data_IF_283970255433
#
_entry.id   IF_283970255433
#
_cell.length_a   1.000
_cell.length_b   1.000
_cell.length_c   1.000
_cell.angle_alpha   90.00
_cell.angle_beta   90.00
_cell.angle_gamma   90.00
#
_symmetry.space_group_name_H-M   'P 1'
#
loop_
_entity.id
_entity.type
_entity.pdbx_description
1 polymer ?
#
# COMPACT_ATOMS: atom_id res chain seq x y z
N UNK A 1 -54.09 -18.67 -18.04
CA UNK A 1 -53.06 -19.85 -17.39
C UNK A 1 -51.93 -19.91 -17.68
N UNK A 2 -51.12 -19.07 -17.28
CA UNK A 2 -49.67 -18.91 -17.72
C UNK A 2 -48.69 -19.13 -16.25
N UNK A 3 -47.95 -20.50 -16.25
CA UNK A 3 -47.08 -20.99 -15.27
C UNK A 3 -45.92 -20.00 -15.21
N UNK A 4 -45.84 -19.44 -13.99
CA UNK A 4 -44.76 -18.46 -13.58
C UNK A 4 -43.60 -19.64 -12.89
N UNK A 5 -42.60 -20.21 -13.47
CA UNK A 5 -41.77 -20.66 -12.79
C UNK A 5 -40.77 -20.31 -11.50
N UNK A 6 -41.28 -20.05 -10.10
CA UNK A 6 -40.19 -19.87 -9.37
C UNK A 6 -38.76 -20.23 -9.43
N UNK A 7 -38.03 -19.53 -9.70
CA UNK A 7 -36.51 -20.16 -9.49
C UNK A 7 -35.82 -19.57 -7.95
N UNK A 8 -35.81 -20.41 -7.01
CA UNK A 8 -35.36 -20.33 -5.99
C UNK A 8 -33.49 -20.10 -6.08
N UNK A 9 -33.33 -18.44 -5.89
CA UNK A 9 -32.25 -18.14 -5.42
C UNK A 9 -31.41 -18.86 -4.07
N UNK A 10 -31.01 -20.06 -4.63
CA UNK A 10 -29.77 -20.58 -3.47
C UNK A 10 -28.98 -19.95 -2.59
N UNK A 11 -28.60 -19.13 -1.28
CA UNK A 11 -27.55 -19.03 -1.05
C UNK A 11 -26.72 -17.52 -1.99
N UNK A 12 -27.28 -16.22 -1.33
CA UNK A 12 -26.23 -15.80 -0.59
C UNK A 12 -25.23 -15.85 0.05
N UNK A 13 -24.23 -16.38 0.01
CA UNK A 13 -22.82 -16.13 0.89
C UNK A 13 -22.96 -15.39 1.21
N UNK A 14 -23.35 -14.83 2.48
CA UNK A 14 -22.87 -13.35 3.57
C UNK A 14 -21.26 -13.93 3.67
N UNK A 15 -20.52 -13.34 3.09
CA UNK A 15 -18.94 -13.51 3.09
C UNK A 15 -18.06 -12.49 4.09
N UNK A 16 -18.45 -13.20 5.80
CA UNK A 16 -18.16 -12.50 6.93
C UNK A 16 -16.78 -12.91 6.70
N UNK A 17 -15.54 -11.89 7.04
CA UNK A 17 -14.85 -12.49 7.31
C UNK A 17 -14.00 -13.63 8.16
N UNK A 18 -13.29 -14.39 7.80
CA UNK A 18 -12.84 -15.41 8.58
C UNK A 18 -11.63 -14.74 9.72
N UNK A 19 -11.74 -15.01 11.02
CA UNK A 19 -11.03 -14.03 11.76
C UNK A 19 -9.84 -15.55 12.77
N UNK A 20 -8.44 -15.79 12.36
CA UNK A 20 -7.77 -16.32 13.22
C UNK A 20 -6.53 -15.46 14.14
N UNK A 21 -7.01 -16.17 15.40
CA UNK A 21 -6.18 -15.19 16.74
C UNK A 21 -4.74 -14.97 16.10
N UNK A 22 -3.94 -14.20 16.45
CA UNK A 22 -2.30 -14.29 16.51
C UNK A 22 -2.12 -13.92 17.56
N UNK A 23 -0.47 -14.00 17.89
CA UNK A 23 0.11 -14.10 19.66
C UNK A 23 0.45 -12.44 19.85
N UNK A 24 1.27 -11.40 19.07
CA UNK A 24 1.52 -10.34 19.47
C UNK A 24 1.11 -9.39 18.49
N UNK A 25 1.43 -8.35 18.91
CA UNK A 25 1.34 -6.25 18.61
C UNK A 25 2.12 -6.28 18.50
N UNK A 26 3.43 -5.70 17.88
CA UNK A 26 4.25 -5.32 17.13
C UNK A 26 4.40 -4.10 16.18
N UNK A 27 4.65 -2.96 16.91
CA UNK A 27 5.07 -1.41 15.54
C UNK A 27 6.51 -1.83 15.91
N UNK A 28 7.18 -1.78 14.70
CA UNK A 28 8.38 -1.74 14.31
C UNK A 28 8.90 -0.27 13.97
N UNK A 29 9.43 0.27 15.29
CA UNK A 29 9.77 2.02 15.10
C UNK A 29 8.72 2.99 13.92
N UNK A 30 6.98 2.52 14.12
CA UNK A 30 6.28 3.05 13.23
C UNK A 30 5.90 2.82 11.71
N UNK A 31 7.20 1.56 11.33
CA UNK A 31 7.07 1.49 10.39
C UNK A 31 5.99 0.08 9.38
N UNK A 32 5.64 -1.12 10.55
CA UNK A 32 4.83 -1.88 9.80
C UNK A 32 3.80 -1.54 11.39
N UNK A 33 2.82 -1.98 11.01
CA UNK A 33 1.74 -1.99 11.55
C UNK A 33 1.20 -3.28 11.25
N UNK A 34 0.71 -3.99 12.86
CA UNK A 34 -0.19 -5.47 12.71
C UNK A 34 -0.29 -5.31 13.88
N UNK A 35 -2.33 -6.00 13.58
CA UNK A 35 -2.90 -6.41 14.92
C UNK A 35 -2.57 -7.85 15.07
N UNK A 36 -3.05 -8.29 16.42
CA UNK A 36 -3.40 -9.25 16.80
C UNK A 36 -4.17 -10.36 16.29
N UNK A 37 -5.21 -9.87 15.26
CA UNK A 37 -6.20 -10.36 14.57
C UNK A 37 -5.73 -10.23 13.48
N UNK A 38 -5.53 -11.60 12.75
CA UNK A 38 -5.77 -11.34 10.91
C UNK A 38 -7.21 -12.06 10.47
N UNK A 39 -7.71 -11.39 9.68
CA UNK A 39 -9.02 -11.41 8.61
C UNK A 39 -8.99 -11.87 6.94
N UNK A 40 -9.44 -12.98 6.73
CA UNK A 40 -9.65 -12.83 5.40
C UNK A 40 -10.43 -12.38 4.42
N UNK A 41 -10.21 -11.17 3.37
CA UNK A 41 -11.62 -10.14 2.47
C UNK A 41 -11.10 -10.54 0.88
N UNK A 42 -11.97 -10.37 0.41
CA UNK A 42 -11.53 -10.67 -1.05
C UNK A 42 -11.86 -9.29 -1.99
N UNK A 43 -10.36 -9.41 -2.63
CA UNK A 43 -9.92 -7.73 -3.52
C UNK A 43 -10.53 -8.07 -5.00
N UNK A 44 -11.43 -7.21 -5.40
CA UNK A 44 -12.16 -6.93 -6.48
C UNK A 44 -11.50 -6.54 -7.79
N UNK A 45 -11.50 -6.60 -9.09
CA UNK A 45 -10.88 -5.49 -9.74
C UNK A 45 -11.02 -5.94 -11.62
N UNK A 46 -10.57 -4.85 -11.92
CA UNK A 46 -10.87 -5.04 -13.79
C UNK A 46 -10.14 -4.48 -14.60
N UNK A 47 -8.90 -5.68 -15.21
CA UNK A 47 -7.96 -5.14 -16.26
C UNK A 47 -8.82 -4.76 -17.71
N UNK A 48 -8.58 -4.02 -18.53
CA UNK A 48 -8.92 -4.11 -19.50
C UNK A 48 -10.82 -4.45 -20.17
N UNK A 49 -11.67 -4.65 -19.23
CA UNK A 49 -12.95 -4.62 -19.31
C UNK A 49 -13.14 -6.10 -18.72
N UNK A 50 -12.12 -6.81 -18.13
CA UNK A 50 -12.08 -8.41 -18.05
C UNK A 50 -11.99 -8.11 -16.40
N UNK A 51 -13.10 -8.50 -15.74
CA UNK A 51 -13.67 -8.61 -14.01
C UNK A 51 -12.55 -9.72 -13.77
N UNK A 52 -11.50 -9.66 -12.95
CA UNK A 52 -10.44 -10.50 -11.91
C UNK A 52 -11.53 -11.50 -11.36
N UNK A 53 -11.20 -12.72 -11.44
CA UNK A 53 -11.81 -13.67 -10.15
C UNK A 53 -11.38 -12.86 -9.00
N UNK A 54 -12.14 -12.88 -8.08
CA UNK A 54 -11.93 -12.81 -6.83
C UNK A 54 -10.61 -13.06 -5.92
N UNK A 55 -9.20 -12.12 -5.86
CA UNK A 55 -8.70 -12.80 -5.05
C UNK A 55 -8.88 -12.77 -3.43
N UNK A 56 -8.33 -13.81 -2.64
CA UNK A 56 -8.99 -13.92 -1.13
C UNK A 56 -7.23 -13.15 -0.71
N UNK A 57 -7.30 -12.26 0.01
CA UNK A 57 -5.79 -11.92 0.77
C UNK A 57 -6.65 -11.85 2.40
N UNK A 58 -5.09 -11.81 3.20
CA UNK A 58 -5.18 -12.35 4.38
C UNK A 58 -5.04 -10.06 4.77
N UNK A 59 -5.82 -9.93 5.99
CA UNK A 59 -5.51 -8.78 6.19
C UNK A 59 -5.66 -8.90 7.69
N UNK A 60 -5.23 -7.58 8.56
CA UNK A 60 -5.02 -7.46 10.07
C UNK A 60 -5.50 -5.88 10.01
N UNK A 61 -6.02 -5.66 11.33
CA UNK A 61 -7.01 -4.99 11.95
C UNK A 61 -6.53 -3.42 12.63
N UNK A 62 -5.94 -2.27 12.23
CA UNK A 62 -4.52 -1.65 13.47
C UNK A 62 -6.32 -0.65 13.50
N UNK A 63 -6.62 -0.22 14.54
CA UNK A 63 -7.21 1.04 14.99
C UNK A 63 -8.44 0.95 14.30
N UNK A 64 -9.07 0.17 13.98
CA UNK A 64 -10.65 0.01 13.32
C UNK A 64 -9.96 0.21 11.29
N UNK A 65 -8.45 0.00 11.02
CA UNK A 65 -8.23 0.00 9.73
C UNK A 65 -7.97 -0.87 9.14
N UNK A 66 -8.28 -1.70 8.03
CA UNK A 66 -7.60 -2.87 7.33
C UNK A 66 -6.55 -2.84 6.67
N UNK A 67 -5.51 -3.21 7.41
CA UNK A 67 -3.73 -3.10 7.22
C UNK A 67 -3.49 -4.07 6.60
N UNK A 68 -2.80 -4.39 5.45
CA UNK A 68 -2.48 -5.40 4.48
C UNK A 68 -0.46 -4.95 4.02
N UNK A 69 0.34 -5.82 4.54
CA UNK A 69 1.61 -5.71 3.99
C UNK A 69 2.06 -4.51 4.83
N UNK A 70 1.19 -4.45 6.27
CA UNK A 70 1.64 -3.95 7.46
C UNK A 70 1.61 -2.22 7.27
N UNK A 71 1.45 -1.51 5.96
CA UNK A 71 1.54 0.07 6.07
C UNK A 71 0.34 0.17 4.67
N UNK A 72 -0.25 -0.99 4.10
CA UNK A 72 -1.35 -0.67 2.80
C UNK A 72 -2.68 -0.64 3.50
N UNK A 73 -3.64 0.49 3.27
CA UNK A 73 -4.98 0.42 3.61
C UNK A 73 -5.88 -0.25 2.60
N UNK A 74 -6.46 -1.28 2.85
CA UNK A 74 -7.58 -1.69 1.98
C UNK A 74 -8.89 -1.07 2.03
N UNK A 75 -9.40 -0.89 0.98
CA UNK A 75 -10.95 -0.46 0.87
C UNK A 75 -12.10 -1.79 0.76
N UNK A 76 -12.66 -1.80 1.40
CA UNK A 76 -13.72 -2.73 1.47
C UNK A 76 -15.07 -2.12 1.51
N UNK A 77 -15.43 -0.79 0.66
CA UNK A 77 -16.84 -0.26 1.02
C UNK A 77 -17.65 -1.15 0.05
N UNK A 78 -18.78 -1.84 0.50
CA UNK A 78 -19.79 -2.96 -0.04
C UNK A 78 -20.48 -2.77 -1.00
N UNK A 79 -20.36 -3.96 -1.71
CA UNK A 79 -20.27 -4.58 -3.09
C UNK A 79 -20.37 -4.54 -3.95
N UNK A 80 -19.70 -3.09 -4.66
CA UNK A 80 -19.46 -1.87 -5.54
C UNK A 80 -18.37 -3.11 -6.73
N UNK A 81 -18.38 -3.24 -7.76
CA UNK A 81 -17.50 -3.69 -8.89
C UNK A 81 -16.21 -2.76 -8.97
N UNK A 82 -15.95 -2.74 -8.50
CA UNK A 82 -14.37 -1.90 -8.51
C UNK A 82 -13.16 -2.69 -7.12
N UNK A 83 -12.46 -3.44 -7.63
CA UNK A 83 -10.83 -2.93 -7.96
C UNK A 83 -10.07 -2.50 -6.77
N UNK A 84 -9.11 -3.47 -5.98
CA UNK A 84 -8.01 -2.97 -5.60
C UNK A 84 -6.80 -4.14 -6.63
N UNK A 85 -6.23 -3.38 -7.38
CA UNK A 85 -5.26 -3.85 -8.35
C UNK A 85 -4.00 -2.50 -8.11
N UNK A 86 -2.92 -2.55 -8.78
CA UNK A 86 -2.35 -1.61 -9.06
C UNK A 86 -3.23 -0.67 -9.68
N UNK A 87 -2.57 0.62 -9.10
CA UNK A 87 -3.14 1.88 -9.84
C UNK A 87 -3.24 1.76 -12.11
N UNK A 88 -4.31 0.79 -12.28
CA UNK A 88 -4.35 0.76 -13.53
C UNK A 88 -4.40 2.95 -13.79
N UNK A 89 -4.37 3.17 -14.75
CA UNK A 89 -4.21 4.12 -15.44
C UNK A 89 -5.62 5.28 -14.86
N UNK A 90 -6.57 4.39 -14.58
CA UNK A 90 -8.01 5.02 -13.94
C UNK A 90 -7.71 5.15 -12.37
N UNK A 91 -6.58 5.04 -11.60
CA UNK A 91 -6.58 5.14 -10.10
C UNK A 91 -5.15 6.02 -10.05
N UNK A 92 -4.46 6.30 -11.16
CA UNK A 92 -3.33 7.04 -10.89
C UNK A 92 -3.82 8.76 -10.74
N UNK A 93 -3.09 9.32 -10.56
CA UNK A 93 -3.21 11.23 -10.04
C UNK A 93 -3.38 11.79 -11.44
N UNK A 94 -4.61 12.31 -11.82
CA UNK A 94 -4.51 12.61 -13.19
C UNK A 94 -3.15 13.75 -13.84
N UNK A 95 -2.69 13.77 -14.35
CA UNK A 95 -1.09 14.55 -14.83
C UNK A 95 -0.25 14.34 -13.74
N UNK A 96 -0.38 13.58 -13.17
CA UNK A 96 0.72 13.39 -11.46
C UNK A 96 0.63 14.75 -10.55
N UNK A 97 -0.88 15.22 -10.59
CA UNK A 97 -0.92 16.42 -9.98
C UNK A 97 -2.12 16.05 -8.38
N UNK A 98 -1.37 15.63 -7.36
CA UNK A 98 -1.66 15.39 -5.88
C UNK A 98 -2.27 16.27 -5.38
N UNK A 99 -3.53 16.55 -5.33
CA UNK A 99 -3.44 17.59 -3.76
C UNK A 99 -3.60 17.41 -2.58
N UNK A 100 -3.14 18.28 -2.01
CA UNK A 100 -3.31 17.64 -0.43
C UNK A 100 -3.54 18.82 0.67
N UNK A 101 -4.05 18.20 1.78
CA UNK A 101 -4.30 18.89 3.05
C UNK A 101 -3.52 18.65 4.13
N UNK A 102 -2.92 18.91 5.23
CA UNK A 102 -2.66 18.42 6.67
C UNK A 102 -3.50 18.46 7.85
N UNK A 103 -3.61 17.92 8.77
CA UNK A 103 -4.35 17.73 9.52
C UNK A 103 -4.02 19.56 10.51
N UNK A 104 -5.12 20.02 11.05
CA UNK A 104 -4.77 20.90 11.57
C UNK A 104 -3.92 20.48 12.81
N UNK A 105 -2.62 21.45 13.39
CA UNK A 105 -1.87 21.15 14.60
C UNK A 105 -1.13 20.09 14.33
N UNK A 106 -0.98 19.50 13.20
CA UNK A 106 0.13 18.70 12.67
C UNK A 106 1.45 18.44 13.95
N UNK A 107 2.03 17.79 14.21
CA UNK A 107 3.33 17.71 15.24
C UNK A 107 4.18 18.06 14.34
N UNK A 108 4.61 17.82 13.11
CA UNK A 108 5.50 17.79 12.53
C UNK A 108 5.47 18.32 11.14
N UNK A 109 4.89 19.22 9.98
CA UNK A 109 4.52 19.63 9.25
C UNK A 109 6.02 19.52 8.34
N UNK A 110 7.04 20.15 8.82
CA UNK A 110 8.26 20.06 7.94
C UNK A 110 8.84 18.86 7.08
N UNK A 111 8.48 17.47 8.05
CA UNK A 111 8.76 16.28 7.30
C UNK A 111 7.90 15.85 6.33
N UNK A 112 6.49 16.40 6.60
CA UNK A 112 5.84 16.64 5.09
C UNK A 112 5.85 17.35 4.10
N UNK A 113 6.48 18.72 4.22
CA UNK A 113 7.06 19.29 2.65
C UNK A 113 8.62 18.74 2.58
N UNK A 114 8.70 18.67 3.39
CA UNK A 114 10.62 17.78 2.67
C UNK A 114 10.25 16.91 2.17
N UNK A 115 9.34 16.04 2.10
CA UNK A 115 8.82 14.86 1.98
C UNK A 115 8.26 15.00 0.43
N UNK A 116 7.53 16.14 0.07
CA UNK A 116 6.54 16.43 -0.80
C UNK A 116 8.17 17.26 -1.80
N UNK A 117 9.20 18.16 -1.65
CA UNK A 117 9.94 18.82 -2.02
C UNK A 117 10.67 17.54 -2.50
N UNK A 118 11.01 16.31 -2.13
CA UNK A 118 11.59 15.08 -2.07
C UNK A 118 11.29 14.65 -3.90
N UNK A 119 9.77 14.56 -3.40
CA UNK A 119 9.24 14.04 -4.79
C UNK A 119 8.92 14.90 -6.17
N UNK A 120 9.19 16.18 -6.00
CA UNK A 120 8.54 17.22 -6.78
C UNK A 120 10.43 17.63 -7.52
N UNK A 121 11.29 17.55 -6.71
CA UNK A 121 12.45 17.38 -7.13
C UNK A 121 12.95 16.56 -7.87
N UNK A 122 12.45 15.37 -7.92
CA UNK A 122 12.89 13.90 -8.69
C UNK A 122 12.32 13.55 -9.27
N UNK A 123 10.79 13.56 -9.71
CA UNK A 123 9.67 13.12 -10.48
C UNK A 123 9.03 14.13 -11.41
N UNK A 124 8.36 13.96 -11.75
CA UNK A 124 7.25 14.28 -12.81
C UNK A 124 5.96 14.73 -11.59
N UNK A 125 5.71 14.40 -10.86
CA UNK A 125 4.81 14.05 -9.13
C UNK A 125 4.92 15.99 -8.55
N UNK A 126 3.51 16.78 -9.00
CA UNK A 126 3.34 17.77 -8.69
C UNK A 126 2.33 17.58 -7.58
N UNK A 127 2.36 18.55 -6.20
CA UNK A 127 1.63 18.37 -5.60
C UNK A 127 1.46 20.31 -5.22
N UNK A 128 -0.18 19.93 -4.66
CA UNK A 128 -1.11 21.64 -4.58
C UNK A 128 -1.67 21.38 -3.14
N UNK A 129 -1.24 22.29 -2.41
CA UNK A 129 -1.89 22.69 -1.21
C UNK A 129 -3.47 22.76 -1.42
N UNK A 130 -4.63 21.90 -1.56
CA UNK A 130 -5.47 22.59 -0.90
C UNK A 130 -6.04 23.03 0.03
N UNK A 131 -7.02 24.18 -0.05
CA UNK A 131 -7.36 25.54 0.56
C UNK A 131 -8.84 25.23 0.74
N UNK A 132 -9.76 25.90 1.47
CA UNK A 132 -11.26 26.22 1.68
C UNK A 132 -11.34 27.62 0.08
N UNK A 133 -10.50 27.67 -0.32
CA UNK A 133 -10.75 28.85 -1.84
C UNK A 133 -10.09 27.54 -2.98
N UNK A 134 -9.80 26.36 -2.95
CA UNK A 134 -9.75 25.79 -4.00
C UNK A 134 -10.42 24.33 -4.19
N UNK A 135 -11.24 24.31 -3.16
CA UNK A 135 -11.18 22.86 -2.62
C UNK A 135 -12.21 22.48 -3.58
N UNK A 136 -12.83 23.43 -4.38
CA UNK A 136 -13.96 22.61 -5.71
C UNK A 136 -13.70 21.68 -6.47
N UNK A 137 -11.89 22.60 -7.03
CA UNK A 137 -11.18 22.21 -8.09
C UNK A 137 -10.76 20.88 -8.03
N UNK A 138 -10.35 20.28 -6.52
CA UNK A 138 -9.70 19.29 -6.23
C UNK A 138 -10.80 18.42 -4.73
N UNK A 139 -11.72 17.73 -5.74
CA UNK A 139 -12.62 16.97 -5.22
C UNK A 139 -11.77 15.15 -4.53
N UNK A 140 -10.48 15.22 -5.14
CA UNK A 140 -10.15 13.60 -5.19
C UNK A 140 -8.70 14.68 -4.56
N UNK A 141 -7.92 14.29 -3.15
CA UNK A 141 -6.99 14.67 -2.35
C UNK A 141 -6.55 13.81 -1.48
N UNK A 142 -4.68 13.99 -1.07
CA UNK A 142 -4.21 13.09 0.29
C UNK A 142 -4.56 13.96 1.43
N UNK A 143 -4.56 13.65 2.75
CA UNK A 143 -4.65 14.55 3.48
C UNK A 143 -3.98 13.82 4.49
N UNK A 144 -3.03 14.71 5.08
CA UNK A 144 -1.67 13.79 6.16
C UNK A 144 -2.62 13.78 7.45
N UNK A 145 -2.52 12.96 7.98
CA UNK A 145 -3.05 12.50 9.12
C UNK A 145 -2.78 11.98 10.13
N UNK A 146 -2.45 12.35 11.56
CA UNK A 146 -1.98 11.47 12.78
C UNK A 146 -2.43 10.43 12.72
N UNK A 147 -1.43 9.40 13.30
CA UNK A 147 -1.84 7.74 13.85
C UNK A 147 -1.08 7.11 14.64
N UNK A 148 -0.89 5.87 15.20
CA UNK A 148 -0.06 5.29 15.36
C UNK A 148 0.91 4.45 14.88
N UNK A 149 0.82 4.41 13.28
CA UNK A 149 2.10 4.23 12.63
C UNK A 149 1.85 5.04 11.38
N UNK A 150 2.73 4.63 10.37
CA UNK A 150 2.66 5.09 8.69
C UNK A 150 1.72 3.92 8.18
N UNK A 151 1.33 4.61 7.10
CA UNK A 151 0.32 3.69 6.27
C UNK A 151 -0.32 4.59 5.36
N UNK A 152 -0.53 4.06 4.29
CA UNK A 152 -0.74 4.72 2.85
C UNK A 152 -2.26 3.78 2.17
N UNK A 153 -2.96 4.34 1.20
CA UNK A 153 -3.69 3.66 0.11
C UNK A 153 -2.57 3.59 -1.07
N UNK A 154 -2.84 2.42 -1.76
CA UNK A 154 -1.87 2.55 -2.94
C UNK A 154 -3.13 3.32 -4.00
N UNK A 155 -2.23 3.95 -4.81
CA UNK A 155 -3.28 4.93 -5.55
C UNK A 155 -4.08 6.44 -5.17
N UNK A 156 -4.77 6.63 -6.23
CA UNK A 156 -5.89 7.47 -5.79
C UNK A 156 -7.09 6.70 -5.83
N UNK A 157 -7.86 6.87 -4.41
CA UNK A 157 -8.97 6.18 -4.46
C UNK A 157 -10.41 6.96 -4.54
N UNK A 158 -10.27 8.25 -5.07
CA UNK A 158 -11.04 9.58 -4.83
C UNK A 158 -11.89 9.99 -3.62
N UNK A 159 -12.04 10.82 -4.03
CA UNK A 159 -12.57 11.86 -2.53
C UNK A 159 -11.20 12.19 -1.90
N UNK A 160 -11.51 12.39 -0.32
CA UNK A 160 -10.46 12.50 0.47
C UNK A 160 -9.89 11.37 1.18
N UNK A 161 -8.72 11.05 0.35
CA UNK A 161 -8.18 9.77 1.39
C UNK A 161 -6.77 10.42 2.37
N UNK A 162 -6.88 9.48 3.59
CA UNK A 162 -5.71 9.72 4.42
C UNK A 162 -4.50 9.07 4.08
N UNK A 163 -2.96 9.93 4.18
CA UNK A 163 -1.75 9.32 4.70
C UNK A 163 -1.50 9.28 5.83
N UNK A 164 -1.62 8.06 6.65
CA UNK A 164 -1.18 8.07 8.30
C UNK A 164 0.68 8.46 8.35
N UNK A 165 0.50 9.47 9.18
CA UNK A 165 2.05 9.06 10.01
C UNK A 165 1.88 9.79 11.32
N UNK A 166 2.30 8.60 11.72
CA UNK A 166 2.52 8.73 13.52
C UNK A 166 3.88 9.16 13.74
N UNK A 167 3.98 9.93 15.15
CA UNK A 167 5.77 10.19 15.60
C UNK A 167 6.83 9.84 15.78
N UNK A 168 6.98 8.38 15.01
CA UNK A 168 7.73 7.37 14.93
C UNK A 168 8.22 7.72 13.15
N UNK A 169 7.13 7.87 12.73
CA UNK A 169 7.99 7.95 10.94
C UNK A 169 8.79 8.61 10.58
N UNK A 170 9.61 8.47 9.72
CA UNK A 170 11.21 9.38 9.41
C UNK A 170 10.04 9.98 8.31
N UNK A 171 11.18 10.82 7.99
CA UNK A 171 11.29 11.53 6.39
C UNK A 171 11.39 10.55 5.34
N UNK A 172 12.00 9.51 5.53
CA UNK A 172 11.78 8.35 4.41
C UNK A 172 10.51 7.57 4.47
N UNK A 173 10.44 7.00 5.82
CA UNK A 173 8.94 6.93 5.84
C UNK A 173 7.71 7.19 5.22
N UNK A 174 7.98 8.66 5.13
CA UNK A 174 6.68 9.50 4.77
C UNK A 174 6.94 9.94 3.50
N UNK A 175 8.40 9.64 2.84
CA UNK A 175 8.34 9.44 1.34
C UNK A 175 7.59 8.21 0.76
N UNK A 176 8.16 7.13 1.90
CA UNK A 176 7.44 6.02 1.43
C UNK A 176 6.14 5.95 1.35
N UNK A 177 5.17 6.76 2.20
CA UNK A 177 4.01 6.62 2.37
C UNK A 177 3.38 7.51 0.94
N UNK A 178 3.76 8.47 0.67
CA UNK A 178 3.63 9.02 -0.97
C UNK A 178 3.92 8.57 -1.80
N UNK A 179 4.81 7.33 -1.77
CA UNK A 179 5.11 6.44 -3.03
C UNK A 179 3.95 5.79 -3.21
N UNK A 180 3.54 4.93 -2.16
CA UNK A 180 1.90 4.28 -1.80
C UNK A 180 0.65 5.06 -2.39
N UNK A 181 0.65 5.97 -1.87
CA UNK A 181 0.01 7.36 -2.69
C UNK A 181 -0.01 7.46 -4.20
N UNK A 182 1.17 7.54 -4.67
CA UNK A 182 1.64 7.43 -6.24
C UNK A 182 0.85 6.17 -7.18
N UNK A 183 1.12 4.94 -6.26
CA UNK A 183 0.82 4.01 -6.77
C UNK A 183 1.71 2.96 -7.18
N UNK A 184 2.86 2.54 -6.12
CA UNK A 184 3.73 2.14 -5.77
C UNK A 184 3.41 0.95 -5.07
N UNK A 185 3.72 -0.45 -5.18
CA UNK A 185 3.56 -1.57 -4.08
C UNK A 185 5.14 -1.52 -4.12
N UNK A 186 5.24 -2.81 -2.51
CA UNK A 186 6.52 -3.39 -2.25
C UNK A 186 7.03 -3.82 -3.35
N UNK A 187 8.65 -3.64 -2.97
CA UNK A 187 9.65 -3.99 -4.29
C UNK A 187 9.48 -5.72 -4.23
N UNK A 188 9.74 -5.96 -2.89
CA UNK A 188 9.89 -7.48 -2.23
C UNK A 188 7.94 -8.59 -2.41
N UNK A 189 7.28 -7.75 -2.93
CA UNK A 189 6.45 -8.30 -3.53
C UNK A 189 5.99 -8.19 -5.29
N UNK A 190 6.97 -7.88 -5.50
CA UNK A 190 7.50 -8.35 -7.15
C UNK A 190 6.89 -10.14 -7.50
N UNK A 191 6.70 -9.79 -8.82
CA UNK A 191 6.30 -11.08 -9.01
C UNK A 191 7.50 -12.25 -9.35
N UNK A 192 8.84 -11.70 -10.04
CA UNK A 192 10.33 -12.31 -10.43
C UNK A 192 11.10 -12.21 -8.81
N UNK A 193 10.16 -12.04 -7.55
CA UNK A 193 11.28 -11.51 -6.74
C UNK A 193 12.10 -12.63 -5.88
N UNK A 194 11.72 -13.78 -6.10
CA UNK A 194 12.60 -15.29 -5.99
C UNK A 194 13.56 -15.41 -6.63
N UNK A 195 13.99 -14.16 -7.53
CA UNK A 195 15.00 -14.26 -8.61
C UNK A 195 16.22 -13.51 -7.54
N UNK A 196 15.87 -12.51 -6.73
CA UNK A 196 16.55 -11.58 -5.96
C UNK A 196 16.68 -11.84 -4.36
N UNK A 197 15.59 -12.08 -4.19
CA UNK A 197 15.25 -12.48 -2.59
C UNK A 197 15.05 -13.69 -2.56
N UNK A 198 15.13 -14.56 -1.07
CA UNK A 198 15.10 -15.68 -0.22
C UNK A 198 14.38 -15.12 1.04
N UNK A 199 12.91 -15.72 0.73
CA UNK A 199 12.24 -15.29 1.68
C UNK A 199 12.24 -16.52 3.38
N UNK A 200 12.50 -16.00 4.67
CA UNK A 200 13.07 -17.51 5.20
C UNK A 200 11.77 -17.04 6.26
N UNK A 201 10.88 -17.75 6.03
CA UNK A 201 9.17 -18.01 6.82
C UNK A 201 9.51 -18.31 7.98
N UNK A 202 10.48 -19.29 8.20
CA UNK A 202 10.76 -19.99 9.63
C UNK A 202 11.06 -18.76 10.81
N UNK A 203 11.60 -17.77 9.87
CA UNK A 203 11.89 -16.09 10.95
C UNK A 203 10.60 -15.02 11.04
N UNK A 204 9.27 -15.57 10.20
CA UNK A 204 8.52 -14.78 10.57
C UNK A 204 7.64 -14.49 11.24
N UNK A 205 7.31 -13.51 12.14
CA UNK A 205 6.20 -13.79 12.57
C UNK A 205 4.92 -14.35 12.63
N UNK A 206 4.18 -15.49 13.97
CA UNK A 206 3.33 -15.96 12.74
C UNK A 206 2.05 -15.54 12.86
N UNK A 207 1.42 -15.04 11.46
CA UNK A 207 0.52 -14.66 10.80
C UNK A 207 0.57 -13.28 10.21
N UNK A 208 2.02 -12.96 10.52
CA UNK A 208 2.60 -11.95 9.12
C UNK A 208 2.88 -12.29 7.74
N UNK A 209 2.91 -14.23 7.31
CA UNK A 209 3.45 -14.29 6.52
C UNK A 209 2.97 -13.42 5.22
N UNK A 210 1.83 -13.61 5.37
CA UNK A 210 0.97 -12.95 4.19
C UNK A 210 1.45 -11.42 3.74
N UNK A 211 1.90 -10.83 4.30
CA UNK A 211 2.93 -9.49 4.46
C UNK A 211 3.81 -9.79 2.92
N UNK A 212 4.53 -11.00 2.80
CA UNK A 212 5.35 -11.05 1.93
C UNK A 212 4.45 -12.12 0.78
N UNK A 213 3.59 -12.31 0.21
CA UNK A 213 2.45 -12.50 -0.60
C UNK A 213 3.42 -12.08 -2.12
N UNK A 214 3.34 -12.51 -2.81
CA UNK A 214 3.30 -11.77 -4.24
C UNK A 214 2.41 -11.98 -5.52
N UNK A 215 2.61 -10.44 -5.90
CA UNK A 215 1.71 -9.48 -6.89
C UNK A 215 1.68 -10.12 -8.42
N UNK A 216 1.75 -11.61 -8.48
CA UNK A 216 1.08 -12.04 -9.86
C UNK A 216 0.61 -11.56 -10.73
N UNK A 217 -0.48 -11.31 -10.28
CA UNK A 217 -1.15 -10.66 -11.26
C UNK A 217 -2.54 -9.89 -11.38
N UNK A 218 -2.26 -9.14 -9.77
CA UNK A 218 -2.42 -7.62 -9.64
C UNK A 218 -1.55 -6.34 -9.68
N UNK A 219 -0.06 -7.09 -9.74
CA UNK A 219 0.92 -6.60 -10.40
C UNK A 219 1.69 -5.83 -11.84
N UNK A 220 2.63 -5.39 -11.82
CA UNK A 220 3.04 -5.00 -13.45
C UNK A 220 4.62 -4.73 -12.90
N UNK A 221 5.60 -5.09 -13.01
CA UNK A 221 6.73 -5.23 -12.74
C UNK A 221 7.29 -4.16 -13.91
N UNK A 222 7.55 -2.86 -13.27
CA UNK A 222 8.57 -2.02 -14.10
C UNK A 222 9.59 -2.10 -13.68
N UNK A 223 10.86 -2.36 -14.86
CA UNK A 223 12.18 -2.34 -14.58
C UNK A 223 13.05 -3.49 -13.92
N UNK A 224 14.25 -3.71 -13.63
CA UNK A 224 15.03 -4.39 -13.33
C UNK A 224 14.26 -4.42 -11.73
N UNK A 225 15.22 -5.57 -10.61
CA UNK A 225 14.28 -5.43 -9.63
C UNK A 225 15.29 -4.42 -8.47
N UNK A 226 14.52 -3.57 -7.98
CA UNK A 226 15.89 -2.58 -7.14
C UNK A 226 15.47 -2.80 -5.38
N UNK A 227 16.85 -4.02 -4.98
CA UNK A 227 16.92 -3.65 -3.55
C UNK A 227 17.38 -2.35 -3.14
N UNK A 228 17.62 -1.46 -3.90
CA UNK A 228 17.94 0.12 -3.05
C UNK A 228 16.35 0.52 -3.26
N UNK A 229 15.67 0.32 -3.43
CA UNK A 229 13.84 0.98 -3.84
C UNK A 229 13.76 1.14 -2.51
N UNK A 230 13.14 2.77 -2.40
CA UNK A 230 12.49 2.82 -0.56
C UNK A 230 11.68 2.39 -0.45
N UNK A 231 11.03 1.57 -1.42
CA UNK A 231 9.65 1.04 -1.48
C UNK A 231 10.02 -0.63 -1.12
N UNK A 232 11.55 -1.02 -0.74
CA UNK A 232 11.52 -2.66 -0.78
C UNK A 232 11.65 -2.42 1.15
N UNK A 233 10.92 -3.55 1.42
CA UNK A 233 10.98 -4.02 2.93
C UNK A 233 12.50 -3.78 4.03
N UNK A 234 12.94 -3.92 5.07
CA UNK A 234 14.29 -3.89 5.54
C UNK A 234 14.39 -5.59 5.74
N UNK A 235 15.40 -5.95 6.08
CA UNK A 235 16.04 -7.68 5.63
C UNK A 235 15.28 -8.52 7.12
N UNK A 236 14.99 -7.75 8.20
CA UNK A 236 14.38 -7.75 9.26
C UNK A 236 12.83 -7.84 9.40
N UNK A 237 12.20 -7.14 8.27
CA UNK A 237 10.64 -6.76 8.21
C UNK A 237 10.08 -8.18 9.14
N UNK A 238 8.83 -7.95 10.01
CA UNK A 238 8.08 -8.75 10.73
C UNK A 238 9.14 -10.09 11.46
N UNK A 239 10.39 -9.93 11.91
CA UNK A 239 11.18 -10.84 11.99
C UNK A 239 10.89 -11.43 14.10
N UNK A 240 10.21 -12.30 14.13
CA UNK A 240 10.31 -12.89 15.80
C UNK A 240 11.29 -13.10 16.35
N UNK A 241 12.50 -13.17 15.63
CA UNK A 241 13.70 -13.88 16.24
C UNK A 241 15.19 -13.03 16.43
N UNK A 242 14.86 -12.19 15.57
CA UNK A 242 15.31 -10.94 15.26
C UNK A 242 16.53 -10.79 14.02
N UNK A 243 16.25 -12.04 13.38
CA UNK A 243 17.16 -13.16 12.10
C UNK A 243 16.35 -12.23 10.97
N UNK A 244 17.28 -12.12 10.10
CA UNK A 244 16.56 -11.41 8.63
C UNK A 244 15.50 -12.26 7.88
N UNK A 245 14.04 -12.06 7.70
CA UNK A 245 12.97 -12.86 6.80
C UNK A 245 13.05 -12.51 5.56
N UNK A 246 14.05 -11.39 4.76
CA UNK A 246 14.43 -11.19 3.67
C UNK A 246 16.21 -11.63 3.44
N UNK A 247 16.35 -12.22 2.69
CA UNK A 247 17.92 -12.06 2.04
C UNK A 247 18.20 -12.00 0.87
N UNK A 248 18.48 -10.85 0.20
CA UNK A 248 19.22 -10.86 -1.28
C UNK A 248 20.19 -12.03 -1.27
N UNK A 249 19.78 -12.58 -2.22
CA UNK A 249 20.57 -13.83 -3.30
C UNK A 249 22.06 -13.56 -3.64
N UNK A 250 22.36 -12.11 -3.97
CA UNK A 250 23.56 -11.88 -3.95
C UNK A 250 24.22 -10.97 -2.61
N UNK A 251 25.28 -12.16 -2.22
CA UNK A 251 25.82 -11.80 -1.20
C UNK A 251 26.27 -10.29 -0.82
N UNK A 252 26.45 -9.71 0.47
CA UNK A 252 26.81 -8.19 0.70
C UNK A 252 25.73 -7.17 0.19
N UNK A 253 24.56 -6.86 -0.95
CA UNK A 253 23.86 -6.45 -1.03
C UNK A 253 22.38 -5.95 0.26
N UNK A 254 22.58 -4.61 0.39
CA UNK A 254 21.74 -4.00 1.67
C UNK A 254 20.26 -3.61 1.05
N UNK A 255 19.16 -3.95 1.59
CA UNK A 255 17.61 -3.54 0.94
C UNK A 255 17.42 -3.05 2.41
N UNK A 256 16.28 -2.65 1.88
CA UNK A 256 15.19 -1.22 3.10
C UNK A 256 15.68 -0.13 3.66
N UNK A 257 16.59 0.45 2.88
CA UNK A 257 16.97 1.72 2.90
C UNK A 257 15.32 2.76 3.15
N UNK A 258 16.01 3.70 3.95
CA UNK A 258 15.09 4.73 4.32
C UNK A 258 15.15 6.31 3.94
N UNK A 259 15.83 6.75 3.31
CA UNK A 259 17.02 7.91 2.69
C UNK A 259 16.40 8.63 1.43
N UNK A 260 15.84 7.84 0.34
CA UNK A 260 15.77 8.78 -0.58
C UNK A 260 14.89 7.76 -1.52
N UNK A 261 14.53 8.55 -2.60
CA UNK A 261 13.71 7.62 -4.17
C UNK A 261 15.38 7.04 -4.40
N UNK A 262 15.28 5.51 -4.93
CA UNK A 262 16.44 4.94 -5.82
C UNK A 262 15.78 5.91 -7.55
N UNK A 263 17.59 5.59 -7.94
CA UNK A 263 16.72 5.96 -10.03
C UNK A 263 15.84 5.23 -9.97
N UNK A 264 15.61 3.44 -10.02
CA UNK A 264 14.60 2.77 -10.49
C UNK A 264 13.01 3.60 -9.78
N UNK A 265 13.10 3.67 -8.77
CA UNK A 265 11.78 4.36 -8.21
C UNK A 265 11.53 5.42 -8.93
N UNK A 266 12.37 6.45 -9.24
CA UNK A 266 11.73 7.11 -10.38
C UNK A 266 11.58 7.31 -11.75
N UNK A 267 12.36 5.89 -12.17
CA UNK A 267 12.59 5.69 -13.70
C UNK A 267 10.79 5.06 -13.55
N UNK A 268 10.51 4.02 -12.57
CA UNK A 268 9.39 3.46 -12.71
C UNK A 268 8.02 4.71 -12.45
N UNK A 269 7.80 5.49 -11.81
CA UNK A 269 7.01 6.71 -11.63
C UNK A 269 6.63 7.57 -12.96
N UNK A 270 8.43 7.85 -13.51
CA UNK A 270 7.88 8.42 -15.04
C UNK A 270 7.47 7.38 -16.13
N UNK A 271 7.80 6.01 -15.90
CA UNK A 271 7.03 5.26 -17.07
C UNK A 271 5.55 5.40 -16.49
N UNK A 272 4.98 5.40 -15.38
CA UNK A 272 3.89 5.03 -15.19
C UNK A 272 3.15 6.69 -15.49
N UNK A 273 3.51 7.87 -15.47
CA UNK A 273 2.93 8.80 -15.81
C UNK A 273 3.41 9.81 -16.77
N UNK A 274 4.17 9.26 -17.19
CA UNK A 274 4.64 10.00 -18.66
C UNK A 274 4.15 9.45 -19.90
N UNK A 275 2.59 10.28 -19.42
CA UNK A 275 1.74 10.44 -20.88
C UNK A 275 1.50 11.80 -21.35
#
# INVERSE_FOLDING_TARGET
MVVFAVILLSGQRTNTPSVTPGTETETYNGEFNTGTDWYTGYISGVIDGMPFTNQEVLYTVVDNLPVYNGDIILNFNSVSTAGLGIAFESSLWPGGLIPYEIQANFPNVDRIHNAIAHWEEHTSIRFVERTSSNASQYPNYVFFQTWSGCASYVGMRGSKQPIYLGIGCSLGNTIHEIGHAVGLWHEQSRADRDEYVTIYYENIMAGTEHNFDKHVTDGVDIGEYDYGSIMHYPGWAFSKNGKDTIVPVVEGVVIGQRDTLSPDDIDAVETMYGN
#
